data_IF_451889137762
#
_entry.id   IF_451889137762
#
_cell.length_a   1.000
_cell.length_b   1.000
_cell.length_c   1.000
_cell.angle_alpha   90.00
_cell.angle_beta   90.00
_cell.angle_gamma   90.00
#
_symmetry.space_group_name_H-M   'P 1'
#
loop_
_entity.id
_entity.type
_entity.pdbx_description
1 polymer ?
#
# COMPACT_ATOMS: atom_id res chain seq x y z
N UNK A 1 9.73 6.94 -11.39
CA UNK A 1 9.24 7.53 -9.98
C UNK A 1 10.26 7.92 -9.15
N UNK A 2 9.40 9.30 -8.62
CA UNK A 2 10.80 10.13 -8.09
C UNK A 2 10.69 9.55 -6.13
N UNK A 3 11.06 9.85 -5.62
CA UNK A 3 11.47 9.46 -3.90
C UNK A 3 10.28 11.08 -3.55
N UNK A 4 9.48 10.15 -2.83
CA UNK A 4 8.38 10.85 -1.79
C UNK A 4 7.35 10.60 -2.23
N UNK A 5 7.14 9.86 -3.87
CA UNK A 5 5.92 10.37 -4.71
C UNK A 5 4.81 9.01 -4.07
N UNK A 6 3.55 9.49 -3.85
CA UNK A 6 2.16 8.81 -2.64
C UNK A 6 1.91 7.65 -4.43
N UNK A 7 1.99 6.39 -4.22
CA UNK A 7 1.45 5.84 -5.18
C UNK A 7 -0.25 4.64 -4.28
N UNK A 8 -0.93 4.64 -4.67
CA UNK A 8 -1.93 4.51 -4.80
C UNK A 8 -2.26 2.94 -5.49
N UNK A 9 -2.59 1.98 -4.53
CA UNK A 9 -3.06 0.56 -5.54
C UNK A 9 -3.98 -0.04 -4.85
N UNK A 10 -5.00 -0.51 -5.35
CA UNK A 10 -6.12 -1.43 -5.87
C UNK A 10 -5.97 -2.54 -5.78
N UNK A 11 -6.28 -3.47 -5.20
CA UNK A 11 -6.67 -4.87 -5.07
C UNK A 11 -7.88 -5.43 -4.80
N UNK A 12 -8.28 -6.72 -4.99
CA UNK A 12 -9.75 -7.60 -4.36
C UNK A 12 -9.44 -8.58 -3.96
N UNK A 13 -8.09 -8.51 -3.65
CA UNK A 13 -7.72 -10.29 -3.18
C UNK A 13 -7.73 -9.32 -0.98
N UNK A 14 -8.40 -10.15 -0.10
CA UNK A 14 -8.13 -9.80 1.34
C UNK A 14 -6.59 -10.13 1.58
N UNK A 15 -5.61 -10.53 0.96
CA UNK A 15 -4.32 -11.00 1.66
C UNK A 15 -3.86 -9.70 1.33
N UNK A 16 -3.45 -8.58 0.71
CA UNK A 16 -2.97 -7.78 0.26
C UNK A 16 -2.92 -6.80 1.59
N UNK A 17 -4.06 -6.51 2.61
CA UNK A 17 -3.89 -5.84 3.24
C UNK A 17 -2.72 -6.45 4.41
N UNK A 18 -2.06 -7.66 4.68
CA UNK A 18 -0.74 -8.01 5.87
C UNK A 18 0.34 -7.64 4.42
N UNK A 19 0.20 -7.98 3.47
CA UNK A 19 1.21 -8.10 2.15
C UNK A 19 1.77 -6.79 1.90
N UNK A 20 0.91 -5.56 1.57
CA UNK A 20 1.44 -4.46 1.69
C UNK A 20 2.46 -3.99 2.72
N UNK A 21 1.55 -4.17 3.92
CA UNK A 21 2.25 -4.01 5.19
C UNK A 21 3.77 -4.50 5.60
N UNK A 22 3.98 -5.48 5.10
CA UNK A 22 5.23 -6.36 5.04
C UNK A 22 5.97 -5.58 4.34
N UNK A 23 5.29 -5.47 2.83
CA UNK A 23 5.79 -4.66 1.57
C UNK A 23 6.15 -3.30 2.17
N UNK A 24 5.69 -2.99 2.58
CA UNK A 24 6.50 -1.05 3.32
C UNK A 24 7.93 -1.46 4.07
N UNK A 25 7.57 -2.22 5.21
CA UNK A 25 8.28 -2.42 5.91
C UNK A 25 10.02 -3.26 5.26
N UNK A 26 9.27 -4.12 4.29
CA UNK A 26 10.91 -4.78 3.73
C UNK A 26 11.60 -4.00 2.52
N UNK A 27 10.82 -2.64 2.14
CA UNK A 27 11.39 -1.97 1.00
C UNK A 27 12.04 -0.51 1.39
N UNK A 28 11.41 -0.34 2.86
CA UNK A 28 11.79 1.30 3.19
C UNK A 28 11.06 1.97 2.93
N UNK A 29 9.67 1.95 2.12
CA UNK A 29 8.37 2.54 1.70
C UNK A 29 7.32 2.55 2.85
N UNK A 30 6.85 3.80 3.13
CA UNK A 30 6.03 4.46 4.06
C UNK A 30 4.56 4.00 4.00
N UNK A 31 4.13 2.97 4.36
CA UNK A 31 2.35 2.94 4.37
C UNK A 31 1.80 3.82 4.94
N UNK A 32 1.01 5.32 3.73
CA UNK A 32 0.84 6.02 4.47
C UNK A 32 -1.21 5.75 4.57
N UNK A 33 -1.15 4.96 4.01
CA UNK A 33 -2.83 4.41 4.35
C UNK A 33 -3.38 3.23 4.17
N UNK A 34 -4.27 2.55 4.57
CA UNK A 34 -4.78 1.47 3.96
C UNK A 34 -6.20 1.45 4.28
N UNK A 35 -7.02 0.95 3.66
CA UNK A 35 -8.66 0.95 3.24
C UNK A 35 -9.26 -0.02 2.74
N UNK A 36 -10.48 -0.60 3.30
CA UNK A 36 -11.09 -1.50 2.48
C UNK A 36 -12.35 -0.56 2.41
N UNK A 37 -12.86 -1.15 1.20
CA UNK A 37 -14.22 -0.34 0.28
C UNK A 37 -15.03 -1.63 0.00
N UNK A 38 -15.60 -2.20 0.33
CA UNK A 38 -16.11 -2.96 -0.52
C UNK A 38 -15.67 -4.19 -0.32
N UNK A 39 -15.49 -5.09 -1.90
CA UNK A 39 -14.86 -5.82 -1.82
C UNK A 39 -13.09 -5.01 -2.58
N UNK A 40 -13.14 -4.10 -2.97
CA UNK A 40 -11.83 -3.54 -2.55
C UNK A 40 -10.94 -3.08 -1.58
N UNK A 41 -9.88 -3.19 -1.36
CA UNK A 41 -8.39 -2.64 -0.98
C UNK A 41 -7.60 -1.38 -1.36
N UNK A 42 -7.42 -0.55 -0.86
CA UNK A 42 -6.89 0.65 -1.25
C UNK A 42 -5.29 0.39 -0.28
N UNK A 43 -4.41 0.71 -0.72
CA UNK A 43 -3.52 0.84 -0.05
C UNK A 43 -2.77 2.34 -0.50
N UNK A 44 -2.20 3.19 0.10
CA UNK A 44 -1.66 4.52 -0.25
C UNK A 44 0.03 4.02 0.32
N UNK A 45 1.05 4.29 -0.46
CA UNK A 45 2.39 3.89 -0.59
C UNK A 45 3.26 5.59 -0.46
N UNK A 46 4.04 6.05 0.63
CA UNK A 46 5.08 7.02 -0.27
C UNK A 46 6.54 6.82 -0.74
N UNK A 47 6.91 6.51 -2.04
CA UNK A 47 8.25 5.97 -2.10
C UNK A 47 9.50 6.51 -0.98
N UNK A 48 10.12 5.97 -0.45
CA UNK A 48 11.50 6.20 -0.21
C UNK A 48 12.45 6.74 -1.25
#
# INVERSE_FOLDING_TARGET
>A
MESGQLLKIVATDGGSMRDFKAFARQTGNELVEQQEVGSEFIHVLRRR
#
